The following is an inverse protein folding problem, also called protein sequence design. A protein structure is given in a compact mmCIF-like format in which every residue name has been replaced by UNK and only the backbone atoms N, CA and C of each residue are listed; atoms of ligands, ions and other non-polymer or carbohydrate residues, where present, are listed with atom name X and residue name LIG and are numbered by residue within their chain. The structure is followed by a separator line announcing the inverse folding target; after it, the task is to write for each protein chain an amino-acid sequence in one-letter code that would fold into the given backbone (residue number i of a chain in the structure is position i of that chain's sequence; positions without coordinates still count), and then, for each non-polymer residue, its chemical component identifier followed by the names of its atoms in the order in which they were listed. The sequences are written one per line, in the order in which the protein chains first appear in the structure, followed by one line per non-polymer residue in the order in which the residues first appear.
data_IF_110305326181
#
_entry.id   IF_110305326181
#
_cell.length_a   1.000
_cell.length_b   1.000
_cell.length_c   1.000
_cell.angle_alpha   90.00
_cell.angle_beta   90.00
_cell.angle_gamma   90.00
#
_symmetry.space_group_name_H-M   'P 1'
#
loop_
_entity.id
_entity.type
_entity.pdbx_description
1 polymer ?
#
# COMPACT_ATOMS: atom_id res chain seq x y z
N UNK A 1 -16.74 -14.52 -8.85
CA UNK A 1 -15.74 -14.22 -9.43
C UNK A 1 -14.49 -15.31 -9.67
N UNK A 2 -13.85 -15.71 -10.05
CA UNK A 2 -12.66 -16.68 -10.35
C UNK A 2 -11.45 -16.50 -10.68
N UNK A 3 -10.14 -16.80 -10.36
CA UNK A 3 -9.15 -16.62 -10.01
C UNK A 3 -8.49 -15.22 -11.72
N UNK A 4 -9.07 -15.89 -12.74
CA UNK A 4 -8.82 -15.61 -14.04
C UNK A 4 -9.19 -14.20 -14.09
N UNK A 5 -10.54 -14.33 -13.23
CA UNK A 5 -11.03 -13.04 -13.79
C UNK A 5 -10.87 -11.61 -12.57
N UNK A 6 -9.69 -11.90 -11.77
CA UNK A 6 -9.15 -11.34 -10.96
C UNK A 6 -7.93 -11.01 -11.48
N UNK A 7 -7.45 -11.82 -12.06
CA UNK A 7 -5.81 -11.23 -12.82
C UNK A 7 -6.12 -10.54 -14.14
N UNK A 8 -7.62 -10.72 -14.58
CA UNK A 8 -7.94 -9.61 -15.62
C UNK A 8 -8.27 -8.13 -14.89
N UNK A 9 -9.11 -8.31 -13.75
CA UNK A 9 -9.41 -7.17 -12.79
C UNK A 9 -8.11 -6.16 -12.68
N UNK A 10 -6.89 -6.92 -12.13
CA UNK A 10 -5.69 -6.41 -12.00
C UNK A 10 -5.07 -5.63 -13.12
N UNK A 11 -4.98 -6.18 -14.16
CA UNK A 11 -4.50 -6.08 -15.34
C UNK A 11 -5.39 -4.36 -15.99
N UNK A 12 -6.59 -4.36 -15.86
CA UNK A 12 -7.11 -3.36 -16.11
C UNK A 12 -7.14 -2.30 -15.12
N UNK A 13 -7.11 -2.72 -13.39
CA UNK A 13 -6.82 -1.38 -12.48
C UNK A 13 -5.33 -0.96 -12.64
N UNK A 14 -4.30 -1.53 -13.20
CA UNK A 14 -3.10 -1.23 -13.38
C UNK A 14 -2.57 -0.71 -14.77
N UNK A 15 -3.81 -0.60 -15.42
CA UNK A 15 -3.78 0.20 -17.04
C UNK A 15 -4.28 1.62 -16.97
N UNK A 16 -5.77 1.51 -16.26
CA UNK A 16 -6.22 2.64 -15.47
C UNK A 16 -5.62 3.55 -14.80
N UNK A 17 -4.84 2.98 -13.53
CA UNK A 17 -4.05 3.64 -13.06
C UNK A 17 -2.90 4.68 -13.76
N UNK A 18 -2.10 3.79 -14.73
CA UNK A 18 -0.91 4.15 -15.65
C UNK A 18 -1.92 5.52 -16.23
N UNK A 19 -2.65 5.49 -17.11
CA UNK A 19 -3.86 6.48 -18.53
C UNK A 19 -4.58 7.60 -17.36
N UNK A 20 -4.67 7.21 -15.95
CA UNK A 20 -5.17 8.15 -14.88
C UNK A 20 -7.04 7.65 -15.69
N UNK A 21 -7.33 7.34 -15.80
CA UNK A 21 -8.75 6.54 -16.56
C UNK A 21 -10.09 6.73 -15.01
N UNK A 22 -10.21 8.23 -14.68
CA UNK A 22 -11.07 8.48 -13.82
C UNK A 22 -12.57 7.93 -13.56
N UNK A 23 -13.05 7.90 -14.88
CA UNK A 23 -14.12 7.38 -15.06
C UNK A 23 -14.24 6.06 -15.04
N UNK A 24 -13.44 4.98 -15.51
CA UNK A 24 -13.26 3.93 -15.74
C UNK A 24 -13.00 3.37 -14.05
N UNK A 25 -11.94 3.76 -13.46
CA UNK A 25 -11.67 4.06 -11.84
C UNK A 25 -13.10 3.40 -11.12
N UNK A 26 -13.84 4.72 -11.51
CA UNK A 26 -15.21 4.75 -10.35
C UNK A 26 -16.33 4.02 -11.03
N UNK A 27 -16.31 3.23 -12.32
CA UNK A 27 -17.31 2.46 -12.75
C UNK A 27 -16.82 1.21 -11.79
N UNK A 28 -15.32 0.14 -12.16
CA UNK A 28 -14.79 -0.77 -11.46
C UNK A 28 -15.38 -0.80 -9.85
N UNK A 29 -15.19 0.47 -8.95
CA UNK A 29 -15.35 0.52 -7.93
C UNK A 29 -16.88 0.48 -7.67
N UNK A 30 -17.74 1.18 -8.54
CA UNK A 30 -19.16 1.28 -8.51
C UNK A 30 -19.75 -0.44 -8.26
N UNK A 31 -19.40 -1.16 -9.26
CA UNK A 31 -19.42 -2.58 -9.56
C UNK A 31 -19.48 -3.46 -8.90
N UNK A 32 -17.94 -3.49 -7.99
CA UNK A 32 -16.76 -4.24 -7.47
C UNK A 32 -17.71 -4.17 -5.91
N UNK A 33 -17.78 -2.85 -5.02
CA UNK A 33 -17.57 -2.18 -3.73
C UNK A 33 -18.84 -3.21 -3.31
N UNK A 34 -20.11 -3.16 -3.62
CA UNK A 34 -21.06 -4.50 -3.00
C UNK A 34 -20.71 -5.90 -2.82
N UNK A 35 -20.34 -6.13 -4.67
CA UNK A 35 -20.28 -7.29 -5.00
C UNK A 35 -19.35 -8.42 -4.03
N UNK A 36 -18.10 -7.28 -3.86
CA UNK A 36 -17.12 -7.66 -2.62
C UNK A 36 -17.74 -8.26 -1.27
N UNK A 37 -19.37 -7.71 -0.70
CA UNK A 37 -19.57 -8.39 0.70
C UNK A 37 -19.98 -9.45 0.52
N UNK A 38 -20.40 -9.95 -1.19
CA UNK A 38 -21.52 -11.17 -1.26
C UNK A 38 -20.72 -12.41 -1.68
N UNK A 39 -19.44 -12.35 -1.64
CA UNK A 39 -18.20 -13.28 -1.42
C UNK A 39 -18.05 -13.95 -0.64
N UNK A 40 -18.20 -15.19 -0.57
CA UNK A 40 -18.27 -16.04 0.60
C UNK A 40 -16.84 -17.16 0.31
N UNK A 41 -15.77 -16.80 -0.85
CA UNK A 41 -14.09 -17.40 -0.75
C UNK A 41 -13.64 -16.24 -0.09
N UNK A 42 -12.43 -16.63 1.17
CA UNK A 42 -12.00 -15.52 2.07
C UNK A 42 -10.84 -15.05 1.13
N UNK A 43 -10.19 -15.85 0.30
CA UNK A 43 -8.84 -15.20 -0.33
C UNK A 43 -9.15 -14.35 -1.76
N UNK A 44 -10.44 -14.60 -2.57
CA UNK A 44 -10.41 -13.68 -3.56
C UNK A 44 -12.27 -12.51 -2.67
N UNK A 45 -12.39 -12.64 -1.92
CA UNK A 45 -12.33 -11.55 -1.23
C UNK A 45 -11.42 -10.82 -0.81
N UNK A 46 -10.58 -10.83 -0.17
CA UNK A 46 -9.70 -10.42 0.22
C UNK A 46 -8.31 -9.89 -0.94
N UNK A 47 -8.22 -10.26 -2.02
CA UNK A 47 -7.67 -10.13 -2.74
C UNK A 47 -8.62 -8.55 -4.04
N UNK A 48 -9.80 -9.19 -3.66
CA UNK A 48 -10.59 -8.26 -4.55
C UNK A 48 -10.94 -6.58 -3.62
N UNK A 49 -10.77 -7.05 -2.22
CA UNK A 49 -10.85 -5.71 -1.46
C UNK A 49 -9.15 -4.93 -1.65
N UNK A 50 -8.17 -5.31 -1.92
CA UNK A 50 -6.75 -5.39 -1.93
C UNK A 50 -6.70 -4.54 -3.54
N UNK A 51 -7.55 -5.05 -4.46
CA UNK A 51 -8.10 -4.22 -5.89
C UNK A 51 -8.35 -3.08 -5.83
N UNK A 52 -9.96 -2.85 -5.01
CA UNK A 52 -10.58 -2.12 -4.40
C UNK A 52 -9.35 -0.35 -4.18
N UNK A 53 -8.51 -1.28 -3.01
CA UNK A 53 -7.87 -0.20 -2.82
C UNK A 53 -6.77 0.54 -3.29
N UNK A 54 -6.25 -0.41 -4.38
CA UNK A 54 -5.54 0.55 -4.97
C UNK A 54 -6.11 1.26 -6.36
N UNK A 55 -7.56 0.98 -6.78
CA UNK A 55 -7.90 2.03 -7.68
C UNK A 55 -8.65 3.35 -6.56
N UNK A 56 -8.69 2.87 -5.29
CA UNK A 56 -9.14 4.47 -4.44
C UNK A 56 -7.50 4.90 -4.61
N UNK A 57 -6.44 4.45 -4.12
CA UNK A 57 -5.26 4.95 -4.12
C UNK A 57 -5.05 6.04 -5.97
N UNK A 58 -5.84 5.79 -6.62
CA UNK A 58 -5.20 5.95 -7.74
C UNK A 58 -6.18 7.02 -8.13
N UNK A 59 -7.25 7.02 -7.32
CA UNK A 59 -7.97 7.86 -8.01
C UNK A 59 -7.79 9.19 -6.95
N UNK A 60 -7.27 9.09 -5.64
CA UNK A 60 -6.50 10.02 -4.62
C UNK A 60 -5.40 10.70 -5.14
N UNK A 61 -4.79 9.98 -5.65
CA UNK A 61 -3.37 10.57 -6.95
C UNK A 61 -3.93 11.62 -7.73
N UNK A 62 -4.63 10.94 -8.54
CA UNK A 62 -5.50 11.80 -9.88
C UNK A 62 -6.19 13.46 -9.50
N UNK A 63 -6.55 13.42 -8.13
CA UNK A 63 -7.21 14.02 -7.56
C UNK A 63 -6.32 15.35 -6.50
N UNK A 64 -5.14 14.78 -5.97
CA UNK A 64 -4.09 15.23 -5.38
C UNK A 64 -3.25 16.40 -6.95
N UNK A 65 -3.47 15.71 -7.39
CA UNK A 65 -2.45 16.55 -8.61
C UNK A 65 -3.06 17.39 -9.84
N UNK A 66 -4.80 17.00 -9.80
CA UNK A 66 -5.39 17.90 -10.31
C UNK A 66 -5.17 19.25 -9.39
N UNK A 67 -4.60 18.97 -8.02
CA UNK A 67 -5.29 19.55 -6.58
C UNK A 67 -4.57 19.80 -5.84
N UNK A 68 -3.27 20.45 -5.48
CA UNK A 68 -2.62 19.77 -4.52
C UNK A 68 -2.90 20.12 -2.91
N UNK A 69 -4.11 21.16 -2.99
CA UNK A 69 -4.79 21.51 -1.36
C UNK A 69 -5.44 20.56 -0.97
N UNK A 70 -5.93 19.68 -1.59
CA UNK A 70 -6.88 18.96 -1.51
C UNK A 70 -6.37 17.86 -0.26
N UNK A 71 -4.58 17.56 0.07
CA UNK A 71 -3.68 17.10 0.97
C UNK A 71 -3.78 17.25 2.46
N UNK A 72 -4.25 18.23 2.11
CA UNK A 72 -4.54 19.25 3.88
C UNK A 72 -6.11 19.12 4.07
N UNK A 73 -7.23 18.73 3.38
CA UNK A 73 -8.34 18.99 3.79
C UNK A 73 -8.52 18.11 4.95
N UNK A 74 -9.62 18.06 5.63
CA UNK A 74 -9.71 17.02 6.89
C UNK A 74 -10.55 15.85 6.62
N UNK A 75 -11.58 16.05 5.52
CA UNK A 75 -12.26 15.02 4.72
C UNK A 75 -11.21 14.35 3.72
N UNK A 76 -10.68 13.63 3.87
CA UNK A 76 -10.02 12.66 2.51
C UNK A 76 -10.76 11.17 2.16
N UNK A 77 -11.72 11.49 1.35
CA UNK A 77 -12.81 10.33 0.47
C UNK A 77 -12.16 9.40 0.48
N UNK A 78 -11.46 9.44 -0.73
CA UNK A 78 -10.58 8.46 -1.48
C UNK A 78 -9.04 7.69 -0.69
N UNK A 79 -8.41 8.70 0.75
CA UNK A 79 -7.99 7.71 1.21
C UNK A 79 -8.53 6.75 2.26
N UNK A 80 -9.81 7.56 3.04
CA UNK A 80 -10.57 6.50 3.75
C UNK A 80 -10.88 5.36 3.13
N UNK A 81 -11.51 5.60 1.96
CA UNK A 81 -11.59 4.22 1.44
C UNK A 81 -10.74 3.32 1.14
N UNK A 82 -9.67 3.66 0.60
CA UNK A 82 -7.96 2.70 0.67
C UNK A 82 -7.95 2.17 1.56
N UNK A 83 -7.65 3.35 2.92
CA UNK A 83 -7.71 2.38 4.19
C UNK A 83 -8.69 1.46 4.52
N UNK A 84 -10.16 1.30 4.53
CA UNK A 84 -10.68 0.76 4.94
C UNK A 84 -10.93 -0.59 4.07
N UNK A 85 -10.49 -0.39 2.64
CA UNK A 85 -10.40 -1.64 1.89
C UNK A 85 -8.86 -2.84 2.26
N UNK A 86 -7.99 -1.80 2.47
CA UNK A 86 -6.57 -2.31 2.85
C UNK A 86 -6.82 -3.30 3.91
N UNK A 87 -7.31 -2.54 5.35
CA UNK A 87 -7.87 -3.49 6.71
C UNK A 87 -8.90 -4.21 6.55
N UNK A 88 -10.03 -4.21 5.48
CA UNK A 88 -10.52 -5.69 5.55
C UNK A 88 -9.86 -6.49 4.34
N UNK A 89 -9.37 -6.39 3.64
CA UNK A 89 -8.05 -7.47 3.13
C UNK A 89 -7.43 -8.18 3.84
N UNK A 90 -6.26 -7.30 5.06
CA UNK A 90 -5.60 -7.82 5.81
C UNK A 90 -6.18 -8.53 6.90
N UNK A 91 -7.67 -8.39 7.42
CA UNK A 91 -8.70 -8.85 8.35
C UNK A 91 -8.91 -10.21 7.79
N UNK A 92 -9.30 -10.14 6.28
CA UNK A 92 -9.88 -11.60 5.40
C UNK A 92 -9.05 -13.30 6.43
N UNK A 93 -10.14 -14.45 6.79
CA UNK A 93 -9.64 -14.88 7.93
C UNK A 93 -8.31 -15.54 6.71
N UNK A 94 -8.42 -15.86 5.42
CA UNK A 94 -7.35 -16.57 4.70
C UNK A 94 -6.20 -15.70 4.00
N UNK A 95 -5.91 -14.60 4.77
CA UNK A 95 -5.03 -13.27 4.30
C UNK A 95 -3.94 -13.94 4.25
N UNK A 96 -3.16 -14.83 5.25
CA UNK A 96 -2.19 -15.70 5.25
C UNK A 96 -1.90 -16.71 4.03
N UNK A 97 -2.88 -17.05 3.11
CA UNK A 97 -3.07 -18.07 2.17
C UNK A 97 -3.53 -17.07 1.18
N UNK A 98 -2.94 -16.20 1.21
CA UNK A 98 -2.73 -14.98 -0.59
C UNK A 98 -1.34 -15.23 -0.94
N UNK A 99 -1.09 -14.99 -1.97
CA UNK A 99 0.29 -14.26 -2.42
C UNK A 99 0.89 -14.19 -2.06
N UNK A 100 2.19 -14.40 -1.62
CA UNK A 100 3.06 -13.78 -0.99
C UNK A 100 3.31 -12.02 -1.32
N UNK A 101 3.04 -11.82 -2.99
CA UNK A 101 3.52 -10.48 -2.88
C UNK A 101 2.11 -9.45 -2.78
N UNK A 102 0.91 -10.14 -2.81
CA UNK A 102 0.09 -9.41 -2.32
C UNK A 102 -0.01 -9.21 -0.54
N UNK A 103 0.36 -10.30 -0.06
CA UNK A 103 0.41 -10.25 1.83
C UNK A 103 1.06 -8.97 2.14
N UNK A 104 2.39 -8.76 1.13
CA UNK A 104 3.43 -8.01 1.63
C UNK A 104 3.29 -6.75 0.86
N UNK A 105 2.25 -6.63 -0.10
CA UNK A 105 1.67 -5.43 -0.70
C UNK A 105 0.76 -4.40 0.12
N UNK A 106 -0.47 -5.31 0.73
CA UNK A 106 -1.03 -4.66 1.32
C UNK A 106 -0.78 -4.43 2.83
N UNK A 107 0.00 -4.72 3.41
CA UNK A 107 0.79 -4.29 4.13
C UNK A 107 1.78 -3.05 4.32
N UNK A 108 2.35 -3.14 3.37
CA UNK A 108 3.26 -2.38 2.47
C UNK A 108 2.36 -0.93 2.27
N UNK A 109 1.46 -0.71 1.62
CA UNK A 109 0.57 0.20 0.98
C UNK A 109 -0.32 1.00 2.15
N UNK A 110 -0.80 -0.29 3.43
CA UNK A 110 -1.34 0.38 4.56
C UNK A 110 0.03 1.15 5.19
N UNK A 111 1.41 0.62 5.07
CA UNK A 111 2.35 1.20 5.89
C UNK A 111 2.49 3.12 5.55
N UNK A 112 2.45 2.71 4.30
CA UNK A 112 2.86 3.88 3.50
C UNK A 112 1.95 4.92 3.94
N UNK A 113 0.34 4.65 4.15
CA UNK A 113 -0.73 5.86 4.43
C UNK A 113 -0.31 6.29 5.75
N UNK A 114 -0.12 5.03 6.82
CA UNK A 114 0.12 5.76 8.17
C UNK A 114 1.71 6.17 8.35
N UNK A 115 2.65 6.28 7.51
CA UNK A 115 3.94 6.88 7.10
C UNK A 115 3.31 8.56 6.72
N UNK A 116 2.93 8.46 5.77
CA UNK A 116 2.18 9.42 5.34
C UNK A 116 1.72 10.78 6.20
N UNK A 117 0.45 10.18 6.92
CA UNK A 117 -0.10 10.31 8.39
C UNK A 117 0.67 10.23 9.90
N UNK A 118 1.87 10.25 9.62
CA UNK A 118 2.90 11.03 10.57
C UNK A 118 2.68 10.07 11.71
N UNK A 119 2.43 8.66 11.71
CA UNK A 119 2.03 7.38 12.17
C UNK A 119 3.49 6.52 12.10
N UNK A 120 4.17 7.10 12.65
CA UNK A 120 5.97 6.38 12.05
C UNK A 120 5.89 4.95 13.00
N UNK A 121 5.55 4.98 14.35
CA UNK A 121 5.77 3.85 15.02
C UNK A 121 4.31 2.45 14.33
N UNK A 122 3.36 2.83 13.73
CA UNK A 122 2.07 2.15 13.16
C UNK A 122 3.31 1.53 11.55
N UNK A 123 3.58 2.73 11.14
CA UNK A 123 4.19 1.76 9.68
C UNK A 123 5.37 1.13 9.77
N UNK A 124 6.33 1.44 10.61
CA UNK A 124 7.58 0.56 10.99
C UNK A 124 6.91 -0.71 11.24
N UNK A 125 6.07 -0.66 11.88
CA UNK A 125 5.13 -1.93 12.58
C UNK A 125 4.89 -2.86 11.17
N UNK A 126 4.14 -2.39 10.16
CA UNK A 126 3.37 -2.93 9.20
C UNK A 126 4.30 -3.53 8.10
N UNK A 127 5.50 -2.16 7.57
CA UNK A 127 6.47 -2.78 6.63
C UNK A 127 7.45 -3.68 7.40
N UNK A 128 7.60 -4.05 8.67
CA UNK A 128 8.34 -5.05 9.18
C UNK A 128 7.28 -6.38 9.19
N UNK A 129 6.48 -6.54 9.20
CA UNK A 129 5.42 -7.40 8.83
C UNK A 129 5.79 -8.26 7.72
N UNK A 130 5.65 -7.35 6.80
CA UNK A 130 5.83 -7.61 5.46
C UNK A 130 6.98 -8.32 5.32
N UNK A 131 7.99 -7.14 5.96
CA UNK A 131 9.63 -8.54 5.91
C UNK A 131 9.97 -9.56 6.79
N UNK A 132 8.59 -9.91 7.24
CA UNK A 132 8.33 -10.96 8.20
C UNK A 132 8.08 -12.18 7.12
N UNK A 133 7.18 -12.05 6.65
CA UNK A 133 6.57 -12.44 5.44
C UNK A 133 7.97 -12.71 4.20
N UNK A 134 7.95 -12.03 3.60
CA UNK A 134 9.47 -12.08 2.61
C UNK A 134 10.60 -10.91 2.81
N UNK A 135 11.30 -11.71 3.45
CA UNK A 135 12.39 -10.86 3.83
C UNK A 135 13.28 -9.92 2.42
N UNK A 136 13.31 -10.34 0.99
CA UNK A 136 13.74 -9.73 0.21
C UNK A 136 12.64 -8.74 -0.04
N UNK A 137 11.71 -8.54 0.14
CA UNK A 137 10.67 -7.74 -0.47
C UNK A 137 11.20 -6.08 -0.52
N UNK A 138 11.57 -5.67 -1.55
CA UNK A 138 12.11 -4.55 -1.32
C UNK A 138 11.70 -3.38 -1.00
N UNK A 139 10.19 -3.17 -1.70
CA UNK A 139 9.17 -1.77 -1.56
C UNK A 139 9.19 -1.62 0.04
N UNK A 140 8.75 -2.56 0.76
CA UNK A 140 8.95 -2.75 2.16
C UNK A 140 9.74 -2.12 3.09
N UNK A 141 10.92 -2.44 2.68
CA UNK A 141 12.50 -1.54 3.40
C UNK A 141 13.05 -0.73 2.73
N UNK A 142 12.67 -0.64 1.83
CA UNK A 142 12.60 1.17 0.91
C UNK A 142 12.14 1.97 1.93
N UNK A 143 10.77 1.36 1.95
CA UNK A 143 9.55 2.50 2.67
C UNK A 143 9.63 2.29 4.10
N UNK A 144 10.18 1.86 4.70
CA UNK A 144 10.55 1.54 5.84
C UNK A 144 11.53 2.53 6.10
N UNK A 145 12.76 2.52 5.28
CA UNK A 145 13.94 3.55 5.30
C UNK A 145 13.67 5.28 5.51
N UNK A 146 12.49 5.14 4.22
CA UNK A 146 12.11 6.24 4.19
C UNK A 146 11.34 7.26 5.06
N UNK A 147 10.61 6.15 5.66
CA UNK A 147 9.85 6.11 6.65
C UNK A 147 10.19 6.84 8.42
N UNK A 148 11.69 6.35 8.77
CA UNK A 148 12.58 6.77 9.27
C UNK A 148 13.01 8.05 8.79
N UNK A 149 13.61 8.46 7.88
CA UNK A 149 14.17 9.24 7.22
C UNK A 149 13.05 10.74 7.52
N UNK A 150 11.91 10.44 7.23
CA UNK A 150 10.49 11.85 7.89
C UNK A 150 10.68 11.59 8.89
N UNK A 151 10.66 10.65 9.86
CA UNK A 151 10.68 11.16 11.22
C UNK A 151 11.55 11.89 11.86
N UNK A 152 13.01 11.24 11.45
CA UNK A 152 14.40 11.91 11.81
C UNK A 152 13.64 13.37 12.06
N UNK A 153 13.43 13.92 10.31
CA UNK A 153 13.45 15.19 10.42
C UNK A 153 12.61 15.94 10.82
N UNK A 154 11.62 14.95 11.90
CA UNK A 154 10.84 15.79 12.20
C UNK A 154 11.15 15.66 13.96
N UNK A 155 12.01 15.06 14.27
CA UNK A 155 13.22 14.82 15.68
C UNK A 155 13.38 16.33 16.30
N UNK A 156 13.10 16.80 17.36
CA UNK A 156 13.88 18.44 17.60
C UNK A 156 15.68 17.59 17.96
N UNK A 157 15.83 16.29 18.68
CA UNK A 157 17.26 15.92 19.31
C UNK A 157 18.11 15.20 18.21
N UNK A 158 19.07 16.10 18.04
CA UNK A 158 20.22 15.64 17.29
C UNK A 158 20.41 14.28 17.56
N UNK A 159 20.50 13.77 18.98
CA UNK A 159 21.22 12.39 18.94
C UNK A 159 20.00 11.41 18.73
N UNK A 160 18.73 11.99 19.13
CA UNK A 160 17.74 10.67 17.85
C UNK A 160 17.25 10.63 16.70
N UNK A 161 17.84 11.75 16.19
CA UNK A 161 17.50 12.19 15.09
C UNK A 161 18.68 11.83 14.12
N UNK A 162 20.57 11.47 14.48
CA UNK A 162 21.17 10.65 14.61
C UNK A 162 20.87 8.61 14.19
N UNK A 163 20.40 8.75 15.05
CA UNK A 163 19.72 7.18 14.98
C UNK A 163 18.98 6.99 14.02
N UNK A 164 17.57 7.54 14.13
CA UNK A 164 16.81 7.16 12.87
C UNK A 164 17.53 7.60 11.55
N UNK A 165 18.13 8.23 11.54
CA UNK A 165 19.06 8.71 9.73
C UNK A 165 20.36 7.36 9.82
N UNK A 166 20.15 6.82 10.92
CA UNK A 166 21.22 5.55 11.18
C UNK A 166 20.22 4.49 9.93
N UNK A 167 19.40 4.40 11.14
CA UNK A 167 17.94 3.27 10.55
C UNK A 167 17.71 3.49 9.27
N UNK A 168 17.30 4.41 8.78
CA UNK A 168 17.37 4.80 7.16
C UNK A 168 18.00 4.86 6.17
N UNK A 169 19.38 4.83 6.84
CA UNK A 169 20.93 4.32 5.60
C UNK A 169 20.72 3.12 5.44
N UNK A 170 20.65 2.12 7.03
CA UNK A 170 20.73 0.54 6.32
C UNK A 170 19.59 0.21 6.31
N UNK A 171 18.63 0.62 5.88
CA UNK A 171 17.34 -0.05 5.23
C UNK A 171 17.42 0.23 3.96
N UNK A 172 17.60 1.32 3.69
CA UNK A 172 18.01 1.85 1.87
C UNK A 172 19.02 1.34 1.53
N UNK A 173 20.05 0.97 1.92
CA UNK A 173 21.48 0.14 1.76
C UNK A 173 20.70 -1.49 1.38
N UNK A 174 20.29 -1.89 2.08
CA UNK A 174 19.47 -3.17 2.13
C UNK A 174 18.56 -3.60 1.15
N UNK A 175 17.80 -2.39 0.57
CA UNK A 175 16.94 -2.34 -0.24
C UNK A 175 17.48 -2.38 -1.57
N UNK A 176 18.57 -1.91 -1.58
CA UNK A 176 19.73 -1.63 -2.88
C UNK A 176 19.91 -3.00 -3.46
N UNK A 177 20.40 -3.81 -2.19
CA UNK A 177 20.90 -5.03 -2.63
C UNK A 177 19.92 -6.18 -2.78
N UNK A 178 18.31 -5.84 -2.02
CA UNK A 178 17.58 -6.74 -2.86
C UNK A 178 17.29 -6.30 -3.91
N UNK A 179 16.57 -5.47 -4.59
CA UNK A 179 16.54 -4.85 -5.70
C UNK A 179 17.32 -5.53 -6.77
N UNK A 180 18.68 -6.01 -6.92
CA UNK A 180 19.42 -6.50 -7.49
C UNK A 180 19.47 -7.28 -7.61
N UNK A 181 18.28 -8.57 -6.70
CA UNK A 181 17.93 -9.36 -7.19
C UNK A 181 16.57 -10.02 -8.28
N UNK A 182 15.82 -8.40 -8.25
CA UNK A 182 14.70 -8.48 -8.89
C UNK A 182 15.43 -8.34 -10.46
N UNK A 183 16.33 -7.34 -10.76
CA UNK A 183 16.94 -7.16 -12.13
C UNK A 183 17.70 -8.14 -13.09
N UNK A 184 17.63 -8.63 -11.93
CA UNK A 184 18.84 -10.25 -12.74
C UNK A 184 17.99 -11.28 -12.47
N UNK A 185 17.02 -11.33 -12.46
CA UNK A 185 15.99 -12.56 -12.62
C UNK A 185 15.19 -12.27 -14.34
#
# INVERSE_FOLDING_TARGET
MTLSQLDELANIIDRDCKEKNEKELHTIISINQEYVETLFDSKIKATLYYFLANAWSALRTIKQEQNTSVIWYYEQHELNQEIIHLRKARNEKDFSKLRIEYQCSILTNLANIFSHAGRTIQAIRLYSQALNIESNFFMAQANRGTCFLTYARLDHDEDNRSIFVKFAYDNLKEAINKISLYINN
#
